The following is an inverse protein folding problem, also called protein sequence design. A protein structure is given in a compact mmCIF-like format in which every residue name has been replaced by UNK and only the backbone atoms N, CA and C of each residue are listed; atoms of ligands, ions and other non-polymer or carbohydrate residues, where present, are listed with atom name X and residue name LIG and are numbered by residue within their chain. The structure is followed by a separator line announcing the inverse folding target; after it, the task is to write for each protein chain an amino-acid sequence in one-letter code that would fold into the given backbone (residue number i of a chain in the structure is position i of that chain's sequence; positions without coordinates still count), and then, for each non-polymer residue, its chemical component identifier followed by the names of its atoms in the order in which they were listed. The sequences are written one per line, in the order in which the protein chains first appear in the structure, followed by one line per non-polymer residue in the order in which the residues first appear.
data_IF_628591547701
#
_entry.id   IF_628591547701
#
_cell.length_a   1.000
_cell.length_b   1.000
_cell.length_c   1.000
_cell.angle_alpha   90.00
_cell.angle_beta   90.00
_cell.angle_gamma   90.00
#
_symmetry.space_group_name_H-M   'P 1'
#
loop_
_entity.id
_entity.type
_entity.pdbx_description
1 polymer ?
#
# COMPACT_ATOMS: atom_id res chain seq x y z
N UNK A 1 13.55 1.61 -20.08
CA UNK A 1 13.10 1.68 -19.12
C UNK A 1 12.15 0.45 -18.49
N UNK A 2 12.21 -0.29 -17.39
CA UNK A 2 11.12 -0.71 -16.96
C UNK A 2 9.67 -0.20 -16.98
N UNK A 3 8.82 -1.20 -17.33
CA UNK A 3 7.27 -0.96 -17.06
C UNK A 3 6.92 -1.17 -15.76
N UNK A 4 6.43 0.32 -15.18
CA UNK A 4 5.54 -0.94 -14.01
C UNK A 4 4.13 -0.77 -14.58
N UNK A 5 3.21 -1.40 -14.02
CA UNK A 5 1.86 -0.86 -13.96
C UNK A 5 1.31 -0.63 -12.38
N UNK A 6 0.37 0.20 -12.33
CA UNK A 6 -0.34 0.99 -11.48
C UNK A 6 -1.83 0.50 -11.42
N UNK A 7 -2.31 -0.28 -10.19
CA UNK A 7 -3.31 -0.84 -10.57
C UNK A 7 -4.45 -0.23 -9.30
N UNK A 8 -5.32 0.71 -9.20
CA UNK A 8 -6.64 1.15 -9.06
C UNK A 8 -7.23 -0.03 -8.05
N UNK A 9 -8.19 0.50 -7.14
CA UNK A 9 -9.38 -0.39 -6.72
C UNK A 9 -10.58 -0.63 -7.97
N UNK A 10 -10.35 0.35 -8.35
CA UNK A 10 -11.67 0.30 -9.64
C UNK A 10 -11.35 -0.70 -11.05
N UNK A 11 -9.59 -0.50 -11.25
CA UNK A 11 -9.19 -2.44 -12.04
C UNK A 11 -9.16 -3.40 -11.46
N UNK A 12 -8.31 -3.27 -10.15
CA UNK A 12 -8.81 -4.60 -9.45
C UNK A 12 -10.56 -5.09 -9.27
N UNK A 13 -11.40 -4.57 -9.66
CA UNK A 13 -12.84 -4.74 -10.06
C UNK A 13 -13.42 -4.91 -11.33
N UNK A 14 -12.75 -4.58 -11.96
CA UNK A 14 -13.34 -4.73 -13.28
C UNK A 14 -12.81 -5.59 -14.34
N UNK A 15 -10.81 -6.28 -14.34
CA UNK A 15 -10.36 -6.83 -15.16
C UNK A 15 -10.23 -7.75 -15.35
N UNK A 16 -10.27 -8.59 -16.30
CA UNK A 16 -10.63 -10.31 -16.60
C UNK A 16 -9.05 -10.65 -16.79
N UNK A 17 -8.09 -10.06 -16.92
CA UNK A 17 -6.38 -10.36 -16.83
C UNK A 17 -6.19 -10.94 -15.64
N UNK A 18 -6.45 -10.86 -14.15
CA UNK A 18 -6.20 -11.24 -12.83
C UNK A 18 -5.95 -12.76 -13.23
N UNK A 19 -6.88 -13.80 -14.24
CA UNK A 19 -6.92 -14.92 -14.46
C UNK A 19 -5.67 -15.60 -14.93
N UNK A 20 -4.66 -14.51 -16.16
CA UNK A 20 -3.75 -14.79 -16.51
C UNK A 20 -2.58 -13.99 -15.89
N UNK A 21 -2.04 -13.88 -14.84
CA UNK A 21 -1.17 -13.10 -14.76
C UNK A 21 0.18 -13.52 -15.53
N UNK A 22 0.85 -14.12 -15.61
CA UNK A 22 1.57 -15.02 -16.50
C UNK A 22 1.99 -13.74 -17.65
N UNK A 23 1.11 -14.23 -18.06
CA UNK A 23 0.40 -13.33 -19.82
C UNK A 23 0.27 -11.98 -19.98
N UNK A 24 0.14 -10.99 -18.55
CA UNK A 24 -0.62 -10.00 -18.65
C UNK A 24 0.87 -9.40 -17.98
N UNK A 25 1.94 -10.50 -17.10
CA UNK A 25 2.71 -9.68 -16.55
C UNK A 25 4.05 -9.42 -17.44
N UNK A 26 4.21 -10.38 -19.05
CA UNK A 26 5.12 -10.56 -19.25
C UNK A 26 5.46 -8.79 -19.77
N UNK A 27 4.59 -7.99 -19.97
CA UNK A 27 5.39 -6.55 -20.55
C UNK A 27 5.35 -5.38 -19.10
N UNK A 28 5.50 -6.37 -18.19
CA UNK A 28 5.61 -5.59 -16.91
C UNK A 28 6.69 -6.12 -16.25
N UNK A 29 7.34 -5.63 -15.77
CA UNK A 29 8.80 -5.61 -14.41
C UNK A 29 7.93 -4.71 -12.71
N UNK A 30 7.65 -4.77 -12.93
CA UNK A 30 6.96 -4.21 -11.14
C UNK A 30 5.43 -3.61 -11.41
N UNK A 31 4.74 -3.71 -10.33
CA UNK A 31 3.09 -3.46 -9.88
C UNK A 31 2.90 -2.72 -8.91
N UNK A 32 2.49 -1.70 -8.63
CA UNK A 32 1.48 -1.13 -7.86
C UNK A 32 0.17 -0.84 -7.32
N UNK A 33 -0.26 -1.50 -6.19
CA UNK A 33 -1.05 -1.66 -5.91
C UNK A 33 -1.97 -0.52 -4.90
N UNK A 34 -2.95 0.14 -5.51
CA UNK A 34 -2.97 1.64 -5.37
C UNK A 34 -4.10 2.06 -3.77
N UNK A 35 -4.25 2.74 -3.29
CA UNK A 35 -5.91 2.91 -2.31
C UNK A 35 -6.89 2.91 -3.10
N UNK A 36 -8.02 2.77 -2.14
CA UNK A 36 -9.63 2.49 -2.10
C UNK A 36 -10.39 3.48 -0.61
N UNK A 37 -11.16 3.98 -1.81
CA UNK A 37 -12.01 4.85 -0.75
C UNK A 37 -13.70 3.71 -1.10
N UNK A 38 -13.70 2.95 -1.46
CA UNK A 38 -14.66 1.82 -1.49
C UNK A 38 -14.55 0.75 -1.10
N UNK A 39 -13.27 0.15 -0.78
CA UNK A 39 -13.24 -1.56 -0.23
C UNK A 39 -12.73 -1.56 1.29
N UNK A 40 -13.43 -2.06 2.33
CA UNK A 40 -13.28 -1.38 4.10
C UNK A 40 -13.01 -3.60 4.09
N UNK A 41 -11.81 -3.80 4.76
CA UNK A 41 -12.20 -4.59 5.43
C UNK A 41 -12.65 -5.02 7.40
N UNK A 42 -12.96 -4.21 7.37
CA UNK A 42 -13.89 -3.84 8.74
C UNK A 42 -15.02 -3.19 8.69
N UNK A 43 -15.85 -3.13 10.03
CA UNK A 43 -16.89 -2.26 10.30
C UNK A 43 -18.11 -2.95 9.62
N UNK A 44 -19.28 -1.92 9.79
CA UNK A 44 -20.52 -1.79 9.24
C UNK A 44 -21.08 -1.70 7.61
N UNK A 45 -20.13 -2.76 7.14
CA UNK A 45 -20.14 -3.03 5.47
C UNK A 45 -21.47 -3.11 5.43
N UNK A 46 -22.31 -3.19 4.36
CA UNK A 46 -23.92 -3.60 3.80
C UNK A 46 -23.43 -5.04 3.87
N UNK A 47 -24.37 -6.05 3.79
CA UNK A 47 -24.12 -7.24 2.64
C UNK A 47 -23.72 -6.91 1.36
N UNK A 48 -24.18 -6.17 0.33
CA UNK A 48 -24.09 -5.83 -0.91
C UNK A 48 -22.48 -5.59 -1.08
N UNK A 49 -22.31 -5.06 -0.50
CA UNK A 49 -20.78 -4.40 0.08
C UNK A 49 -19.73 -5.53 0.15
N UNK A 50 -20.02 -6.53 1.04
CA UNK A 50 -19.59 -7.25 1.58
C UNK A 50 -19.34 -8.39 0.52
N UNK A 51 -20.60 -8.63 -0.49
CA UNK A 51 -20.44 -9.77 -1.48
C UNK A 51 -19.54 -9.05 -2.65
N UNK A 52 -20.26 -7.43 -3.00
CA UNK A 52 -18.89 -7.07 -4.22
C UNK A 52 -17.35 -7.68 -3.51
N UNK A 53 -16.74 -6.78 -2.26
CA UNK A 53 -15.44 -7.43 -1.93
C UNK A 53 -15.02 -8.89 -1.67
N UNK A 54 -15.73 -9.87 -1.64
CA UNK A 54 -15.65 -11.25 -1.90
C UNK A 54 -15.65 -11.76 -3.04
N UNK A 55 -16.04 -11.07 -3.87
CA UNK A 55 -16.13 -11.40 -5.46
C UNK A 55 -14.72 -10.80 -5.70
N UNK A 56 -14.38 -9.54 -5.52
CA UNK A 56 -13.48 -8.93 -5.79
C UNK A 56 -12.13 -9.56 -5.29
N UNK A 57 -11.91 -9.93 -4.31
CA UNK A 57 -10.41 -10.89 -3.21
C UNK A 57 -10.92 -11.83 -4.27
N UNK A 58 -11.70 -13.00 -4.37
CA UNK A 58 -11.56 -14.23 -5.61
C UNK A 58 -11.03 -14.09 -6.80
N UNK A 59 -11.59 -12.65 -7.45
CA UNK A 59 -11.22 -12.45 -8.45
C UNK A 59 -9.36 -12.19 -8.67
N UNK A 60 -8.91 -11.32 -7.71
CA UNK A 60 -7.47 -10.88 -7.77
C UNK A 60 -6.78 -12.01 -6.95
N UNK A 61 -7.16 -12.87 -6.44
CA UNK A 61 -6.29 -14.06 -5.98
C UNK A 61 -5.66 -14.80 -6.57
N UNK A 62 -5.50 -15.21 -7.81
CA UNK A 62 -4.36 -15.78 -8.62
C UNK A 62 -3.43 -14.99 -9.15
N UNK A 63 -3.36 -13.32 -9.08
CA UNK A 63 -2.78 -12.73 -9.08
C UNK A 63 -1.68 -12.08 -8.30
N UNK A 64 -2.15 -12.18 -7.06
CA UNK A 64 -1.50 -11.43 -5.60
C UNK A 64 -0.47 -12.89 -5.59
N UNK A 65 -1.37 -14.10 -5.74
CA UNK A 65 -0.18 -15.25 -5.74
C UNK A 65 0.57 -15.39 -6.67
N UNK A 66 0.91 -14.78 -7.71
CA UNK A 66 1.69 -15.23 -8.74
C UNK A 66 3.03 -14.02 -8.15
N UNK A 67 1.89 -13.05 -8.16
CA UNK A 67 3.26 -11.87 -7.68
C UNK A 67 4.09 -12.61 -6.28
N UNK A 68 3.66 -13.28 -5.42
CA UNK A 68 3.95 -13.80 -4.33
C UNK A 68 4.85 -14.79 -4.40
N UNK A 69 4.81 -15.73 -5.48
CA UNK A 69 5.31 -17.19 -5.81
C UNK A 69 6.62 -16.68 -6.74
N UNK A 70 7.01 -15.44 -7.99
CA UNK A 70 7.68 -15.32 -8.08
C UNK A 70 8.33 -14.37 -7.96
N UNK A 71 8.13 -13.44 -6.42
CA UNK A 71 8.65 -12.36 -5.86
C UNK A 71 9.01 -11.28 -6.65
N UNK A 72 7.54 -11.19 -7.82
CA UNK A 72 7.75 -9.41 -8.67
C UNK A 72 7.50 -8.70 -7.71
N UNK A 73 8.64 -7.52 -7.72
CA UNK A 73 8.66 -6.50 -7.62
C UNK A 73 7.10 -5.70 -7.03
N UNK A 74 6.56 -5.85 -6.14
CA UNK A 74 5.33 -5.20 -5.45
C UNK A 74 4.79 -3.88 -4.46
N UNK A 75 4.42 -3.09 -4.89
CA UNK A 75 4.16 -2.01 -3.84
C UNK A 75 2.77 -2.12 -3.64
N UNK A 76 2.26 -2.41 -2.82
CA UNK A 76 1.01 -2.08 -2.31
C UNK A 76 0.79 -0.62 -1.21
N UNK A 77 -0.46 0.00 -1.57
CA UNK A 77 -0.28 1.39 -1.05
C UNK A 77 -1.72 1.41 -0.44
N UNK A 78 -1.79 1.60 0.83
CA UNK A 78 -2.58 1.67 1.77
C UNK A 78 -3.89 0.44 1.84
N UNK A 79 -5.13 0.56 1.11
CA UNK A 79 -5.75 -0.77 0.54
C UNK A 79 -4.89 -1.86 -0.13
N UNK A 80 -4.02 -0.98 -0.94
CA UNK A 80 -3.33 -2.35 -1.61
C UNK A 80 -2.12 -3.09 -0.71
N UNK A 81 -1.76 -2.59 0.18
CA UNK A 81 -0.85 -3.28 1.70
C UNK A 81 -2.13 -3.33 2.15
N UNK A 82 -3.11 -3.76 2.81
CA UNK A 82 -4.31 -4.13 3.44
C UNK A 82 -4.55 -5.55 2.48
N UNK A 83 -4.72 -5.40 1.18
CA UNK A 83 -4.87 -6.54 0.44
C UNK A 83 -4.24 -7.41 0.17
N UNK A 84 -2.39 -6.91 0.22
CA UNK A 84 -1.28 -8.22 0.42
C UNK A 84 -1.20 -8.64 1.96
N UNK A 85 -1.59 -8.28 3.36
CA UNK A 85 -1.76 -8.35 4.30
C UNK A 85 -2.82 -9.70 4.41
N UNK A 86 -3.96 -9.12 4.02
CA UNK A 86 -5.05 -10.77 4.04
C UNK A 86 -4.91 -11.63 2.95
N UNK A 87 -3.84 -11.76 1.96
CA UNK A 87 -3.07 -13.18 0.97
C UNK A 87 -2.25 -13.12 1.78
N UNK A 88 -1.67 -12.39 2.66
CA UNK A 88 -0.18 -13.04 3.90
C UNK A 88 -1.42 -13.78 4.76
N UNK A 89 -2.09 -13.50 4.97
CA UNK A 89 -3.10 -14.70 6.08
C UNK A 89 -3.15 -13.87 7.62
N UNK A 90 -3.08 -12.65 7.12
CA UNK A 90 -3.18 -11.69 8.31
C UNK A 90 -4.81 -11.29 8.52
N UNK A 91 -4.46 -10.68 9.32
CA UNK A 91 -6.16 -9.93 9.67
C UNK A 91 -5.83 -8.89 9.56
N UNK A 92 -6.88 -8.10 8.54
CA UNK A 92 -6.98 -6.57 8.60
C UNK A 92 -8.77 -6.53 8.77
N UNK A 93 -8.65 -5.30 9.81
CA UNK A 93 -9.90 -4.50 10.62
C UNK A 93 -9.75 -3.25 10.87
N UNK A 94 -11.15 -2.44 11.18
CA UNK A 94 -11.09 -1.77 11.23
C UNK A 94 -11.24 -1.85 13.17
N UNK A 95 -9.93 -0.67 13.23
CA UNK A 95 -8.98 -0.26 14.90
C UNK A 95 -9.28 0.94 14.94
N UNK A 96 -10.02 1.57 15.28
CA UNK A 96 -9.81 3.32 16.21
C UNK A 96 -8.43 3.73 16.41
N UNK A 97 -8.06 2.75 17.05
CA UNK A 97 -6.62 3.15 18.10
C UNK A 97 -5.60 3.03 16.99
N UNK A 98 -5.73 2.57 15.89
CA UNK A 98 -4.61 2.22 14.45
C UNK A 98 -5.13 3.46 13.22
N UNK A 99 -6.71 4.20 13.63
CA UNK A 99 -6.93 4.91 11.93
C UNK A 99 -6.09 6.02 12.29
N UNK A 100 -5.92 6.37 11.27
CA UNK A 100 -5.33 7.91 11.17
C UNK A 100 -5.45 8.38 9.74
N UNK A 101 -5.55 10.09 10.17
CA UNK A 101 -6.10 10.65 8.61
C UNK A 101 -5.39 11.78 9.28
N UNK A 102 -4.60 12.22 8.27
CA UNK A 102 -3.95 13.56 8.39
C UNK A 102 -2.05 13.35 8.38
N UNK A 103 -1.51 14.31 8.51
CA UNK A 103 0.07 13.66 8.22
C UNK A 103 0.32 13.67 9.82
N UNK A 104 1.66 12.23 9.73
CA UNK A 104 1.48 11.46 10.76
C UNK A 104 2.93 11.21 10.67
N UNK A 105 3.81 10.81 12.04
CA UNK A 105 5.37 10.59 11.93
C UNK A 105 4.94 9.33 11.71
N UNK A 106 6.23 8.26 10.67
CA UNK A 106 6.66 7.22 10.06
C UNK A 106 8.00 7.03 11.12
N UNK A 107 8.21 5.73 11.43
CA UNK A 107 9.41 5.47 12.07
C UNK A 107 9.73 4.43 11.68
N UNK A 108 10.99 4.34 11.43
CA UNK A 108 11.60 3.23 10.72
C UNK A 108 12.26 1.98 11.86
N UNK A 109 12.16 0.59 11.43
CA UNK A 109 12.56 -0.17 12.00
C UNK A 109 14.35 -0.56 12.40
N UNK A 110 15.19 -1.59 12.74
CA UNK A 110 16.58 -1.60 12.61
C UNK A 110 16.17 -2.18 10.76
N UNK A 111 15.63 -2.95 10.74
CA UNK A 111 15.53 -3.53 9.54
C UNK A 111 15.06 -2.70 8.27
N UNK A 112 14.17 -1.97 8.41
CA UNK A 112 14.02 -0.45 7.62
C UNK A 112 14.86 0.25 7.02
N UNK A 113 16.08 0.45 7.70
CA UNK A 113 17.15 1.20 8.20
C UNK A 113 18.00 0.58 6.96
N UNK A 114 18.17 -0.70 6.87
CA UNK A 114 18.84 -1.33 5.85
C UNK A 114 17.70 -2.01 4.23
N UNK A 115 16.92 -1.29 4.39
CA UNK A 115 16.01 -2.42 3.37
C UNK A 115 16.09 -1.17 2.27
N UNK A 116 15.95 -1.35 1.06
CA UNK A 116 16.35 -0.70 0.05
C UNK A 116 15.37 0.29 -0.54
N UNK A 117 14.01 0.11 0.04
CA UNK A 117 12.98 0.74 -0.05
C UNK A 117 12.68 2.12 0.87
N UNK A 118 14.18 2.07 1.57
CA UNK A 118 13.90 3.47 2.68
C UNK A 118 15.31 3.97 2.35
N UNK A 119 16.15 3.46 1.51
CA UNK A 119 17.42 4.37 1.16
C UNK A 119 17.54 5.86 1.08
N UNK A 120 18.68 5.82 1.61
CA UNK A 120 18.47 7.58 2.31
C UNK A 120 17.56 7.94 2.81
N UNK A 121 16.67 7.86 3.58
CA UNK A 121 15.31 8.32 4.01
C UNK A 121 15.96 8.50 5.72
N UNK A 122 15.70 9.96 6.41
CA UNK A 122 15.85 10.12 7.62
C UNK A 122 14.70 8.83 8.71
N UNK A 123 15.66 8.79 9.47
CA UNK A 123 15.07 7.08 10.51
C UNK A 123 13.26 7.36 11.01
N UNK A 124 13.09 9.07 11.17
CA UNK A 124 11.04 9.03 11.53
C UNK A 124 11.20 10.57 10.36
N UNK A 125 10.51 10.16 9.41
CA UNK A 125 9.74 11.20 8.48
C UNK A 125 8.24 11.33 8.74
N UNK A 126 7.35 12.46 8.33
CA UNK A 126 6.30 12.63 8.07
C UNK A 126 5.39 12.06 6.68
N UNK A 127 4.32 11.62 6.84
CA UNK A 127 3.58 10.88 5.54
C UNK A 127 2.32 11.33 5.97
N UNK A 128 1.57 11.02 4.80
CA UNK A 128 -0.18 11.31 4.99
C UNK A 128 -0.38 10.03 4.82
N UNK A 129 -1.23 9.57 5.88
CA UNK A 129 -2.74 8.25 6.11
C UNK A 129 -3.98 9.10 5.98
N UNK A 130 -4.93 8.16 4.86
CA UNK A 130 -5.96 7.97 5.47
C UNK A 130 -6.77 7.03 5.22
N UNK A 131 -6.65 6.39 6.76
CA UNK A 131 -7.41 4.42 6.57
C UNK A 131 -8.11 4.83 7.55
N UNK A 132 -9.30 4.00 7.90
CA UNK A 132 -9.68 3.66 9.37
C UNK A 132 -9.48 1.85 9.44
N UNK A 133 -8.91 1.45 8.49
CA UNK A 133 -8.52 -0.18 8.68
C UNK A 133 -7.23 0.03 8.76
N UNK A 134 -6.53 -1.42 9.53
CA UNK A 134 -5.15 -1.80 9.87
C UNK A 134 -5.16 -2.96 10.08
N UNK A 135 -3.78 -3.76 9.47
CA UNK A 135 -2.95 -4.90 9.47
C UNK A 135 -3.16 -4.90 11.47
N UNK A 136 -3.56 -5.90 11.84
CA UNK A 136 -3.78 -6.06 13.32
C UNK A 136 -2.41 -6.59 14.19
N UNK A 137 -1.51 -7.35 13.02
CA UNK A 137 -0.22 -8.04 13.76
C UNK A 137 0.83 -7.80 11.94
N UNK A 138 1.51 -8.37 12.34
CA UNK A 138 2.75 -7.96 11.21
C UNK A 138 2.49 -9.55 10.52
N UNK A 139 2.11 -9.93 9.26
CA UNK A 139 2.30 -11.42 8.51
C UNK A 139 3.13 -11.84 9.12
N UNK A 140 3.09 -13.13 9.03
CA UNK A 140 4.27 -14.03 9.28
C UNK A 140 5.11 -14.16 8.05
N UNK A 141 6.33 -14.64 8.05
CA UNK A 141 7.02 -14.83 7.04
C UNK A 141 7.89 -13.45 6.67
N UNK A 142 7.24 -11.92 7.47
CA UNK A 142 7.27 -10.83 6.41
C UNK A 142 8.39 -10.08 7.38
N UNK A 143 9.45 -9.15 6.72
CA UNK A 143 9.71 -8.01 8.05
C UNK A 143 9.30 -6.47 7.70
N UNK A 144 8.81 -6.28 9.52
CA UNK A 144 8.30 -4.47 9.82
C UNK A 144 9.41 -4.69 9.72
N UNK A 145 9.44 -3.12 8.45
CA UNK A 145 9.90 -2.30 8.42
C UNK A 145 9.88 -0.76 8.98
N UNK A 146 8.68 -0.44 8.83
CA UNK A 146 8.65 0.95 10.03
C UNK A 146 7.05 0.93 10.82
N UNK A 147 6.76 1.81 11.28
CA UNK A 147 5.13 1.80 12.13
C UNK A 147 4.72 3.59 12.05
N UNK A 148 3.35 3.83 11.81
CA UNK A 148 2.97 4.31 11.62
C UNK A 148 2.99 5.39 13.39
N UNK A 149 2.27 5.93 13.71
CA UNK A 149 2.13 6.70 15.15
C UNK A 149 1.13 5.65 15.62
N UNK A 150 -0.03 5.21 14.95
CA UNK A 150 -0.53 4.93 15.50
C UNK A 150 -0.90 3.20 14.87
N UNK A 151 -0.85 2.97 13.50
CA UNK A 151 -0.90 1.86 13.00
C UNK A 151 0.62 0.87 13.05
N UNK A 152 0.16 -0.13 13.93
CA UNK A 152 1.68 -1.29 14.03
C UNK A 152 2.27 -1.54 12.90
N UNK A 153 1.34 -1.49 11.90
CA UNK A 153 2.33 -2.28 10.73
C UNK A 153 1.97 -0.51 9.34
N UNK A 154 3.04 -0.17 9.84
CA UNK A 154 3.10 0.87 8.56
C UNK A 154 3.63 0.82 7.45
N UNK A 155 4.64 -0.30 7.38
CA UNK A 155 5.15 -0.98 6.32
C UNK A 155 6.08 -2.45 6.68
N UNK A 156 6.09 -3.06 5.70
CA UNK A 156 6.68 -4.72 5.54
C UNK A 156 7.42 -4.81 3.97
N UNK A 157 7.87 -5.97 4.17
CA UNK A 157 8.87 -6.43 3.12
C UNK A 157 8.40 -8.16 3.01
N UNK A 158 7.87 -8.44 2.17
CA UNK A 158 7.23 -9.95 2.07
C UNK A 158 8.76 -10.74 1.22
N UNK A 159 9.30 -11.68 1.31
CA UNK A 159 10.42 -12.15 0.38
C UNK A 159 11.60 -10.72 0.32
N UNK A 160 11.69 -10.88 -1.11
CA UNK A 160 12.93 -9.67 -1.44
C UNK A 160 12.90 -8.58 -2.13
N UNK A 161 11.07 -8.51 -2.77
CA UNK A 161 10.66 -7.36 -3.40
C UNK A 161 8.60 -6.89 -3.53
N UNK A 162 8.64 -7.74 -2.69
CA UNK A 162 6.81 -7.25 -2.57
C UNK A 162 6.64 -6.26 -0.86
N UNK A 163 6.52 -5.62 -0.92
CA UNK A 163 6.39 -4.40 0.02
C UNK A 163 4.89 -4.14 -0.15
N UNK A 164 4.72 -3.66 1.08
CA UNK A 164 3.23 -2.94 1.48
C UNK A 164 3.75 -1.77 2.37
N UNK A 165 2.92 -0.41 2.40
CA UNK A 165 3.07 0.61 3.42
C UNK A 165 1.52 1.46 3.46
N UNK A 166 1.38 1.93 4.90
CA UNK A 166 -0.10 1.88 5.08
C UNK A 166 -0.20 3.94 4.74
N UNK A 167 0.75 4.12 4.90
CA UNK A 167 0.36 6.03 4.14
C UNK A 167 0.39 5.81 2.78
N UNK A 168 0.50 7.01 2.21
CA UNK A 168 0.42 7.43 0.96
C UNK A 168 1.66 8.04 0.69
N UNK A 169 2.54 7.54 0.00
CA UNK A 169 3.99 8.40 -0.52
C UNK A 169 3.47 8.90 -2.20
N UNK A 170 2.57 8.45 -2.48
CA UNK A 170 2.11 9.24 -4.01
C UNK A 170 1.83 10.72 -3.76
N UNK A 171 0.97 10.97 -2.42
CA UNK A 171 -0.24 11.98 -2.34
C UNK A 171 1.04 13.89 -1.88
N UNK A 172 1.16 14.50 -2.59
CA UNK A 172 1.50 15.86 -2.07
C UNK A 172 0.27 16.43 -0.83
N UNK A 173 0.62 17.81 -0.61
CA UNK A 173 -0.40 18.21 0.25
C UNK A 173 -1.81 18.84 -0.27
N UNK A 174 -1.65 19.27 -1.63
CA UNK A 174 -2.88 19.53 -2.36
C UNK A 174 -3.53 18.15 -2.93
N UNK A 175 -3.01 17.13 -2.98
CA UNK A 175 -3.81 15.60 -3.34
C UNK A 175 -4.72 15.43 -2.43
N UNK A 176 -4.17 15.38 -0.85
CA UNK A 176 -4.14 14.88 0.21
C UNK A 176 -5.63 15.96 0.99
N UNK A 177 -5.37 16.77 0.51
CA UNK A 177 -6.53 18.33 0.58
C UNK A 177 -7.64 17.87 -0.56
N UNK A 178 -7.74 17.59 -1.31
CA UNK A 178 -8.82 17.23 -2.55
C UNK A 178 -9.16 15.99 -2.12
N UNK A 179 -8.50 14.91 -1.63
CA UNK A 179 -9.01 13.78 -0.79
C UNK A 179 -10.04 13.99 0.10
N UNK A 180 -9.42 14.46 1.34
CA UNK A 180 -10.10 15.02 2.09
C UNK A 180 -11.32 15.70 2.20
N UNK A 181 -11.52 16.62 0.96
CA UNK A 181 -12.58 17.29 1.02
C UNK A 181 -13.90 16.37 0.51
N UNK A 182 -13.28 15.38 -0.65
CA UNK A 182 -14.01 14.69 -1.12
C UNK A 182 -14.60 13.32 -0.21
N UNK A 183 -13.96 13.15 0.85
CA UNK A 183 -14.06 12.40 1.82
C UNK A 183 -14.40 12.73 3.52
N UNK A 184 -14.85 13.78 3.88
CA UNK A 184 -14.93 14.49 4.91
C UNK A 184 -15.15 13.55 5.95
N UNK A 185 -16.05 12.54 5.69
CA UNK A 185 -16.29 11.18 6.71
C UNK A 185 -15.35 10.73 7.33
N UNK A 186 -13.88 11.06 7.00
CA UNK A 186 -12.52 10.41 7.21
C UNK A 186 -12.32 11.46 8.48
N UNK A 187 -12.58 12.75 8.62
CA UNK A 187 -12.28 13.49 9.92
C UNK A 187 -13.25 13.75 10.79
N UNK A 188 -13.17 14.27 11.87
CA UNK A 188 -13.45 15.01 13.07
C UNK A 188 -13.82 16.49 13.10
N UNK A 189 -14.67 17.28 13.12
CA UNK A 189 -14.88 18.52 13.03
C UNK A 189 -14.94 19.48 11.70
N UNK A 190 -14.37 20.80 11.83
CA UNK A 190 -14.58 21.27 10.44
C UNK A 190 -13.16 20.67 9.49
N UNK A 191 -13.72 21.01 8.17
CA UNK A 191 -12.39 20.68 7.32
C UNK A 191 -11.31 21.27 6.91
N UNK A 192 -11.66 22.96 6.98
CA UNK A 192 -10.71 24.07 6.96
C UNK A 192 -9.81 24.03 7.82
N UNK A 193 -10.48 23.89 9.17
CA UNK A 193 -9.25 23.67 10.62
C UNK A 193 -8.79 21.95 10.43
N UNK A 194 -9.33 21.17 10.08
CA UNK A 194 -8.56 20.11 9.73
C UNK A 194 -7.02 20.14 8.97
N UNK A 195 -7.71 20.52 7.36
CA UNK A 195 -6.34 21.37 6.45
C UNK A 195 -5.56 21.82 6.36
N UNK A 196 -5.79 22.76 7.54
CA UNK A 196 -4.65 24.13 7.92
C UNK A 196 -3.80 23.21 9.18
N UNK A 197 -4.33 22.07 10.21
CA UNK A 197 -3.24 21.56 10.35
C UNK A 197 -2.15 20.51 9.99
N UNK A 198 -2.14 20.32 8.56
CA UNK A 198 -1.39 18.94 8.22
C UNK A 198 -0.58 19.89 7.69
N UNK A 199 1.04 19.14 8.21
CA UNK A 199 2.32 19.74 7.90
C UNK A 199 2.31 18.77 6.29
N UNK A 200 3.77 19.50 6.70
CA UNK A 200 4.37 19.14 4.89
C UNK A 200 5.24 17.88 5.17
N UNK A 201 5.13 17.37 4.44
CA UNK A 201 6.03 15.62 4.69
C UNK A 201 6.57 15.52 3.32
N UNK A 202 7.80 15.82 3.29
CA UNK A 202 8.81 16.13 1.75
C UNK A 202 9.25 14.48 1.58
N UNK A 203 9.42 13.79 2.63
CA UNK A 203 10.28 12.12 2.17
C UNK A 203 9.16 11.09 2.10
N UNK A 204 7.84 10.96 1.85
CA UNK A 204 7.27 10.38 1.66
C UNK A 204 7.78 9.62 0.29
N UNK A 205 7.36 10.83 -0.53
CA UNK A 205 7.69 10.98 -2.37
C UNK A 205 9.00 9.51 -2.35
N UNK A 206 10.36 9.63 -1.85
CA UNK A 206 10.82 9.22 -2.01
C UNK A 206 11.17 7.32 -1.92
N UNK A 207 9.92 7.02 -1.30
CA UNK A 207 9.53 5.12 -1.14
C UNK A 207 9.23 4.95 -2.95
N UNK A 208 8.46 5.63 -3.54
CA UNK A 208 8.19 5.54 -4.61
C UNK A 208 9.71 5.53 -5.63
N UNK A 209 10.49 6.79 -5.36
CA UNK A 209 11.88 6.46 -6.37
C UNK A 209 12.40 5.31 -6.15
N UNK A 210 12.63 4.69 -5.01
CA UNK A 210 13.25 3.82 -4.36
C UNK A 210 12.53 2.71 -5.15
N UNK A 211 11.47 2.43 -4.64
CA UNK A 211 10.66 0.94 -5.64
C UNK A 211 10.94 1.01 -6.79
N UNK A 212 10.89 2.28 -7.82
CA UNK A 212 11.23 2.57 -9.09
C UNK A 212 12.83 1.44 -9.51
N UNK A 213 13.84 2.10 -8.38
CA UNK A 213 14.87 1.00 -8.54
C UNK A 213 14.79 -0.02 -8.08
N UNK A 214 14.74 -0.60 -6.88
CA UNK A 214 14.18 -1.90 -7.19
C UNK A 214 13.44 -2.91 -8.24
N UNK A 215 12.52 -2.10 -8.94
CA UNK A 215 12.35 -2.43 -10.39
C UNK A 215 13.35 -3.00 -11.55
N UNK A 216 13.97 -1.61 -11.75
CA UNK A 216 14.91 -1.78 -12.46
C UNK A 216 16.06 -2.45 -12.00
N UNK A 217 16.55 -3.00 -10.82
CA UNK A 217 17.29 -4.24 -10.80
C UNK A 217 17.08 -5.55 -11.06
N UNK A 218 15.50 -5.89 -10.86
CA UNK A 218 15.26 -6.97 -11.09
C UNK A 218 14.90 -7.46 -12.47
N UNK A 219 14.64 -6.04 -13.53
CA UNK A 219 14.70 -5.94 -15.00
C UNK A 219 15.88 -6.31 -15.23
N UNK A 220 17.39 -5.68 -14.80
CA UNK A 220 18.78 -6.12 -15.14
C UNK A 220 18.91 -7.58 -15.07
N UNK A 221 18.35 -7.98 -13.66
CA UNK A 221 18.98 -9.64 -13.10
C UNK A 221 18.13 -10.23 -14.58
N UNK A 222 16.86 -10.12 -14.65
CA UNK A 222 16.36 -11.11 -15.38
C UNK A 222 16.75 -10.92 -16.84
N UNK A 223 17.19 -9.98 -17.74
CA UNK A 223 18.06 -9.71 -19.23
C UNK A 223 19.26 -10.67 -19.01
N UNK A 224 19.91 -10.94 -17.49
CA UNK A 224 21.45 -11.72 -17.32
C UNK A 224 21.17 -13.39 -17.67
N UNK A 225 20.02 -13.15 -17.36
CA UNK A 225 19.78 -15.06 -17.25
C UNK A 225 18.96 -15.70 -18.30
N UNK A 226 18.76 -14.70 -19.03
CA UNK A 226 18.44 -15.31 -20.98
C UNK A 226 19.88 -15.38 -21.69
#
# INVERSE_FOLDING_TARGET
MPKIIFLDAFDVKNADFFAHPDTFLSDFQGVILGGSAEFYFGGNVSKENDQQQQAMLSRIEPFILYLFEHDIPTLGICFGHQLLVTFLGEKVAADLRQSETGSFPVRMTSEGRHDPLFLGMPDNWGAYFMHRDSALRVPQETVLLASGERSLVGAFRYKTRVYGVQFHPELDRQDHEERVRLHPEYISGDVEDFLASLEWVPHARKVLWNFVSIVEKFAFERVRIL
#
